data_IF_520089965050
#
_entry.id   IF_520089965050
#
_cell.length_a   1.000
_cell.length_b   1.000
_cell.length_c   1.000
_cell.angle_alpha   90.00
_cell.angle_beta   90.00
_cell.angle_gamma   90.00
#
_symmetry.space_group_name_H-M   'P 1'
#
loop_
_entity.id
_entity.type
_entity.pdbx_description
1 polymer ?
#
# COMPACT_ATOMS: atom_id res chain seq x y z
N UNK A 1 5.49 12.20 -2.41
CA UNK A 1 5.40 12.27 -0.87
C UNK A 1 3.91 12.10 -0.05
N UNK A 2 3.74 11.44 0.97
CA UNK A 2 2.36 11.66 1.12
C UNK A 2 2.21 11.99 2.75
N UNK A 3 1.15 11.60 3.36
CA UNK A 3 0.43 11.83 4.66
C UNK A 3 0.80 10.88 4.93
N UNK A 4 1.37 10.85 6.40
CA UNK A 4 1.84 9.54 7.23
C UNK A 4 0.97 9.89 7.80
N UNK A 5 -0.25 10.28 7.82
CA UNK A 5 -1.50 9.60 8.59
C UNK A 5 -2.89 9.76 8.16
N UNK A 6 -3.38 11.23 7.06
CA UNK A 6 -4.48 11.37 6.40
C UNK A 6 -4.90 9.85 5.48
N UNK A 7 -3.46 10.05 4.44
CA UNK A 7 -3.46 8.82 3.29
C UNK A 7 -4.19 7.04 3.96
N UNK A 8 -3.45 6.93 5.05
CA UNK A 8 -3.93 5.61 5.69
C UNK A 8 -5.27 5.50 5.98
N UNK A 9 -5.58 6.54 6.85
CA UNK A 9 -7.01 6.38 7.16
C UNK A 9 -7.91 6.57 6.55
N UNK A 10 -7.81 7.47 4.86
CA UNK A 10 -8.27 8.07 3.92
C UNK A 10 -8.72 6.61 3.23
N UNK A 11 -7.92 5.64 2.51
CA UNK A 11 -7.42 4.30 2.56
C UNK A 11 -8.34 3.40 3.16
N UNK A 12 -8.27 3.03 4.12
CA UNK A 12 -9.06 1.78 5.24
C UNK A 12 -10.24 2.29 5.17
N UNK A 13 -10.69 3.46 5.01
CA UNK A 13 -12.40 3.84 4.92
C UNK A 13 -12.70 3.48 3.93
N UNK A 14 -12.17 3.84 2.22
CA UNK A 14 -12.46 3.73 1.35
C UNK A 14 -12.50 1.86 0.98
N UNK A 15 -11.36 1.40 1.89
CA UNK A 15 -11.86 -0.29 1.58
C UNK A 15 -12.87 -0.92 2.22
N UNK A 16 -13.30 -0.22 3.74
CA UNK A 16 -14.28 -0.37 4.15
C UNK A 16 -15.52 0.03 3.15
N UNK A 17 -15.74 1.02 2.75
CA UNK A 17 -16.94 1.60 2.18
C UNK A 17 -17.40 0.49 0.75
N UNK A 18 -16.02 0.08 0.25
CA UNK A 18 -15.90 -0.48 -1.17
C UNK A 18 -16.89 -2.43 -0.78
N UNK A 19 -16.26 -2.36 0.56
CA UNK A 19 -16.93 -4.17 1.09
C UNK A 19 -18.30 -4.03 1.59
N UNK A 20 -18.43 -3.01 2.37
CA UNK A 20 -19.66 -2.45 2.90
C UNK A 20 -20.91 -2.34 1.28
N UNK A 21 -20.58 -2.12 0.72
CA UNK A 21 -21.34 -2.05 -0.67
C UNK A 21 -21.68 -3.55 -1.25
N UNK A 22 -21.10 -4.31 -0.77
CA UNK A 22 -20.90 -5.83 -1.14
C UNK A 22 -20.16 -5.91 -2.34
N UNK A 23 -19.45 -5.20 -2.89
CA UNK A 23 -18.06 -5.35 -3.58
C UNK A 23 -17.23 -6.46 -3.21
N UNK A 24 -16.86 -7.64 -4.08
CA UNK A 24 -15.57 -8.06 -3.62
C UNK A 24 -14.38 -7.12 -3.64
N UNK A 25 -13.95 -6.70 -2.16
CA UNK A 25 -12.47 -6.71 -2.42
C UNK A 25 -11.65 -7.43 -2.04
N UNK A 26 -10.70 -8.10 -2.73
CA UNK A 26 -9.75 -9.35 -2.30
C UNK A 26 -8.32 -9.49 -3.56
N UNK A 27 -7.34 -10.34 -2.67
CA UNK A 27 -5.93 -10.13 -4.01
C UNK A 27 -5.79 -9.26 -4.32
N UNK A 28 -5.76 -8.43 -3.55
CA UNK A 28 -5.02 -7.15 -3.76
C UNK A 28 -3.74 -6.84 -3.28
N UNK A 29 -2.58 -6.08 -3.60
CA UNK A 29 -1.54 -5.91 -3.46
C UNK A 29 -1.64 -4.35 -2.76
N UNK A 30 -0.65 -4.26 -1.35
CA UNK A 30 -0.52 -2.74 -1.01
C UNK A 30 0.47 -2.51 -0.34
N UNK A 31 1.46 -1.79 -0.65
CA UNK A 31 2.83 -1.59 -0.12
C UNK A 31 3.05 0.29 0.22
N UNK A 32 3.57 0.06 1.46
CA UNK A 32 4.15 0.96 2.09
C UNK A 32 5.85 1.54 1.87
N UNK A 33 5.49 2.68 1.22
CA UNK A 33 7.21 3.45 0.88
C UNK A 33 7.82 4.29 1.60
N UNK A 34 7.58 4.33 3.22
CA UNK A 34 7.85 5.00 4.17
C UNK A 34 10.02 4.77 4.40
N UNK A 35 10.18 5.67 4.58
CA UNK A 35 11.06 5.63 5.31
C UNK A 35 11.40 5.37 6.95
N UNK A 36 10.34 5.37 7.62
CA UNK A 36 10.19 4.92 9.34
C UNK A 36 8.77 4.68 9.06
N UNK A 37 8.88 2.88 9.94
CA UNK A 37 8.14 2.39 9.99
C UNK A 37 7.00 2.85 10.90
N UNK A 38 6.09 3.46 10.96
CA UNK A 38 5.06 4.28 11.79
C UNK A 38 4.23 2.67 11.29
N UNK A 39 3.54 2.69 13.45
CA UNK A 39 2.01 1.43 13.09
C UNK A 39 1.00 1.78 12.57
N UNK A 40 0.77 3.35 12.11
CA UNK A 40 -0.62 3.28 11.16
C UNK A 40 -0.48 3.02 9.87
N UNK A 41 0.56 3.33 9.10
CA UNK A 41 0.48 3.21 7.75
C UNK A 41 0.86 0.85 7.66
N UNK A 42 1.46 0.74 8.74
CA UNK A 42 2.16 -0.81 9.07
C UNK A 42 0.76 -1.30 9.20
N UNK A 43 -0.26 -1.12 10.24
CA UNK A 43 -1.60 -1.52 10.21
C UNK A 43 -2.47 -1.19 9.30
N UNK A 44 -2.67 0.05 9.08
CA UNK A 44 -3.88 0.34 7.87
C UNK A 44 -4.03 0.50 6.65
N UNK A 45 -2.31 -0.01 6.26
CA UNK A 45 -2.14 -0.29 4.65
C UNK A 45 -1.27 -1.60 4.59
N UNK A 46 -0.25 -1.75 5.16
CA UNK A 46 0.38 -3.35 5.15
C UNK A 46 -0.39 -4.59 5.55
N UNK A 47 -1.17 -4.35 6.97
CA UNK A 47 -2.06 -5.35 7.19
C UNK A 47 -3.58 -5.63 7.16
N UNK A 48 -4.16 -4.88 7.68
CA UNK A 48 -5.52 -4.59 8.02
C UNK A 48 -6.34 -5.33 6.56
N UNK A 49 -6.16 -4.44 5.67
CA UNK A 49 -6.62 -4.98 4.25
C UNK A 49 -6.49 -5.85 3.73
N UNK A 50 -5.51 -6.77 4.05
CA UNK A 50 -5.17 -8.54 3.73
C UNK A 50 -5.88 -9.30 4.65
N UNK A 51 -6.43 -8.86 6.08
CA UNK A 51 -7.02 -9.58 6.52
C UNK A 51 -8.56 -9.86 6.11
N UNK A 52 -8.65 -11.44 6.27
CA UNK A 52 -9.72 -11.99 5.88
C UNK A 52 -10.08 -11.90 4.60
N UNK A 53 -9.20 -11.60 3.55
CA UNK A 53 -9.51 -10.80 2.00
C UNK A 53 -8.56 -11.27 1.02
N UNK A 54 -7.39 -11.94 1.77
CA UNK A 54 -6.18 -12.70 1.22
C UNK A 54 -5.04 -11.36 0.59
N UNK A 55 -4.41 -11.86 -0.61
CA UNK A 55 -3.50 -10.71 -1.24
C UNK A 55 -2.34 -10.42 -0.44
N UNK A 56 -1.19 -9.31 -0.75
CA UNK A 56 -0.46 -9.27 -0.10
C UNK A 56 0.32 -7.66 -0.05
N UNK A 57 0.33 -7.34 1.85
CA UNK A 57 1.16 -6.00 1.90
C UNK A 57 2.56 -5.98 2.07
N UNK A 58 3.23 -4.96 1.34
CA UNK A 58 4.51 -4.65 1.14
C UNK A 58 5.41 -3.92 1.84
N UNK A 59 5.73 -3.93 2.76
CA UNK A 59 6.75 -2.93 3.63
C UNK A 59 7.59 -2.53 2.99
N UNK A 60 8.40 -1.56 2.55
CA UNK A 60 9.71 -0.96 1.86
C UNK A 60 10.49 0.25 2.82
N UNK A 61 11.35 -0.25 3.34
CA UNK A 61 12.33 1.26 4.26
C UNK A 61 13.10 1.72 3.17
N UNK A 62 13.11 2.65 2.93
CA UNK A 62 13.83 3.87 2.84
C UNK A 62 13.82 4.99 1.92
N UNK A 63 14.13 6.06 1.40
CA UNK A 63 14.12 7.23 1.41
C UNK A 63 13.06 7.36 0.10
N UNK A 64 11.97 7.73 0.05
CA UNK A 64 10.76 7.37 -0.88
C UNK A 64 11.50 8.44 -2.43
N UNK A 65 12.23 9.31 -2.24
CA UNK A 65 13.10 10.04 -3.10
C UNK A 65 13.85 9.10 -3.79
N UNK A 66 14.28 8.09 -3.96
CA UNK A 66 15.53 7.00 -4.30
C UNK A 66 14.73 5.58 -4.60
N UNK A 67 13.69 5.18 -3.51
CA UNK A 67 12.66 4.04 -3.75
C UNK A 67 12.00 4.32 -4.82
N UNK A 68 11.17 5.41 -5.19
CA UNK A 68 9.80 5.67 -6.23
C UNK A 68 10.37 5.79 -7.56
N UNK A 69 12.09 6.48 -7.83
CA UNK A 69 12.72 5.97 -9.23
C UNK A 69 13.32 5.11 -9.41
N UNK A 70 13.75 4.28 -8.14
CA UNK A 70 13.99 2.78 -8.91
C UNK A 70 12.95 2.04 -8.82
N UNK A 71 11.86 1.53 -8.47
CA UNK A 71 10.90 1.38 -8.49
C UNK A 71 10.30 1.33 -10.14
N UNK A 72 10.27 2.75 -10.23
CA UNK A 72 9.96 3.09 -11.41
C UNK A 72 10.74 2.41 -12.92
N UNK A 73 12.14 2.42 -12.42
CA UNK A 73 12.84 1.72 -13.38
C UNK A 73 12.82 0.71 -13.43
N UNK A 74 12.55 -0.13 -12.68
CA UNK A 74 12.54 -1.75 -12.68
C UNK A 74 11.42 -2.22 -13.58
N UNK A 75 10.11 -1.19 -13.45
CA UNK A 75 8.90 -1.50 -14.16
C UNK A 75 9.00 -1.15 -15.63
N UNK A 76 10.03 -0.28 -15.75
CA UNK A 76 10.28 0.15 -17.28
C UNK A 76 11.05 -0.93 -17.93
N UNK A 77 12.26 -1.52 -17.36
CA UNK A 77 13.47 -2.78 -17.65
C UNK A 77 12.20 -4.29 -17.80
N UNK A 78 11.23 -4.03 -17.14
CA UNK A 78 10.34 -5.14 -17.25
C UNK A 78 9.39 -5.49 -18.05
N UNK A 79 9.02 -4.41 -18.15
CA UNK A 79 8.18 -4.03 -19.76
C UNK A 79 8.79 -4.27 -21.14
N UNK A 80 9.91 -3.46 -21.19
CA UNK A 80 10.81 -3.79 -22.31
C UNK A 80 11.39 -4.91 -23.08
N UNK A 81 11.10 -6.30 -21.82
CA UNK A 81 11.34 -7.75 -21.82
C UNK A 81 10.04 -8.43 -22.34
#
# INVERSE_FOLDING_TARGET
VGSAVILPEVFLKAVSAVRNLGRPLRDFTTANLDFLQHYRPRVNVVARPHAQAGGQGIAITGHHELMIPLLAAVLADRDER
#
